data_IF_254303331202
#
_entry.id   IF_254303331202
#
_cell.length_a   1.000
_cell.length_b   1.000
_cell.length_c   1.000
_cell.angle_alpha   90.00
_cell.angle_beta   90.00
_cell.angle_gamma   90.00
#
_symmetry.space_group_name_H-M   'P 1'
#
loop_
_entity.id
_entity.type
_entity.pdbx_description
1 polymer ?
#
# COMPACT_ATOMS: atom_id res chain seq x y z
N UNK A 1 14.62 22.76 21.08
CA UNK A 1 13.29 21.70 20.73
C UNK A 1 12.64 21.59 19.80
N UNK A 2 11.70 20.56 19.60
CA UNK A 2 11.59 20.18 18.58
C UNK A 2 9.85 20.65 18.00
N UNK A 3 9.32 21.34 17.21
CA UNK A 3 8.02 22.01 17.69
C UNK A 3 6.79 20.72 17.54
N UNK A 4 6.04 20.71 18.69
CA UNK A 4 5.06 19.62 18.50
C UNK A 4 4.11 19.83 16.94
N UNK A 5 3.58 18.72 16.70
CA UNK A 5 2.77 19.74 15.29
C UNK A 5 1.52 18.94 15.50
N UNK A 6 0.82 17.88 16.05
CA UNK A 6 -0.06 16.89 16.54
C UNK A 6 0.49 16.38 17.52
N UNK A 7 -0.58 15.71 18.54
CA UNK A 7 -0.31 15.11 19.62
C UNK A 7 -1.83 14.84 19.65
N UNK A 8 -1.26 13.04 19.71
CA UNK A 8 -2.50 11.82 20.36
C UNK A 8 -2.16 11.65 21.86
N UNK A 9 -3.30 11.11 22.31
CA UNK A 9 -3.23 11.26 23.78
C UNK A 9 -4.67 10.29 24.37
N UNK A 10 -4.06 9.01 24.38
CA UNK A 10 -4.96 7.68 25.07
C UNK A 10 -6.08 7.58 24.32
N UNK A 11 -5.65 7.38 22.52
CA UNK A 11 -6.52 7.21 21.83
C UNK A 11 -7.29 5.71 22.07
N UNK A 12 -8.34 5.48 21.98
CA UNK A 12 -9.39 4.13 22.60
C UNK A 12 -10.01 4.12 21.07
N UNK A 13 -9.92 2.91 20.75
CA UNK A 13 -10.49 2.49 19.61
C UNK A 13 -11.19 0.90 19.35
N UNK A 14 -12.64 0.29 19.67
CA UNK A 14 -12.93 -0.71 19.37
C UNK A 14 -13.75 -1.01 17.97
N UNK A 15 -13.54 -2.02 17.60
CA UNK A 15 -14.65 -2.80 16.48
C UNK A 15 -15.31 -4.03 16.97
N UNK A 16 -16.45 -3.58 17.22
CA UNK A 16 -17.12 -4.79 17.56
C UNK A 16 -16.54 -5.24 19.31
N UNK A 17 -15.88 -6.32 19.56
CA UNK A 17 -15.06 -7.25 20.55
C UNK A 17 -13.57 -6.67 20.57
N UNK A 18 -13.36 -6.86 18.86
CA UNK A 18 -11.80 -6.46 18.78
C UNK A 18 -11.51 -4.81 19.37
N UNK A 19 -10.42 -5.27 20.04
CA UNK A 19 -9.79 -3.17 20.56
C UNK A 19 -8.78 -2.88 19.66
N UNK A 20 -8.56 -2.29 18.35
CA UNK A 20 -8.23 -2.02 17.61
C UNK A 20 -6.66 -1.03 18.26
N UNK A 21 -7.32 -0.03 19.62
CA UNK A 21 -6.36 1.12 19.56
C UNK A 21 -6.61 1.19 21.06
N UNK A 22 -5.93 0.76 21.77
CA UNK A 22 -5.84 0.64 23.73
C UNK A 22 -4.61 1.67 24.36
N UNK A 23 -5.63 3.32 24.56
CA UNK A 23 -4.61 4.02 25.46
C UNK A 23 -3.14 4.58 24.51
N UNK A 24 -3.46 4.56 23.26
CA UNK A 24 -2.56 5.15 22.24
C UNK A 24 -2.17 6.47 22.40
N UNK A 25 -0.67 6.69 22.77
CA UNK A 25 -0.01 8.09 22.93
C UNK A 25 0.68 8.42 21.21
N UNK A 26 0.81 9.55 20.60
CA UNK A 26 1.49 9.25 19.55
C UNK A 26 1.99 11.07 19.80
N UNK A 27 2.84 11.57 18.96
CA UNK A 27 3.09 12.97 18.50
C UNK A 27 4.29 12.72 17.32
N UNK A 28 3.88 13.77 16.68
CA UNK A 28 4.18 14.04 15.31
C UNK A 28 5.15 15.46 15.50
N UNK A 29 6.13 15.48 14.90
CA UNK A 29 6.57 17.02 15.10
C UNK A 29 6.80 17.29 13.83
N UNK A 30 7.51 19.34 13.63
CA UNK A 30 7.47 19.75 12.10
C UNK A 30 8.85 19.45 11.63
N UNK A 31 9.16 19.17 10.09
CA UNK A 31 9.90 18.80 9.88
C UNK A 31 10.92 17.41 9.98
N UNK A 32 9.97 15.99 10.04
CA UNK A 32 10.20 15.02 10.31
C UNK A 32 9.39 13.93 9.24
N UNK A 33 9.84 13.41 8.94
CA UNK A 33 9.16 11.96 8.43
C UNK A 33 8.97 10.99 9.51
N UNK A 34 8.11 11.03 9.76
CA UNK A 34 7.63 9.77 11.29
C UNK A 34 7.26 8.35 10.82
N UNK A 35 7.69 7.30 10.68
CA UNK A 35 7.18 6.13 10.25
C UNK A 35 6.59 5.46 11.23
N UNK A 36 5.78 4.95 10.94
CA UNK A 36 4.57 3.76 12.00
C UNK A 36 5.14 2.38 11.39
N UNK A 37 5.34 1.17 12.17
CA UNK A 37 5.57 0.18 11.78
C UNK A 37 5.00 -1.16 12.66
N UNK A 38 4.38 -2.57 12.53
CA UNK A 38 3.80 -3.25 13.14
C UNK A 38 3.19 -4.35 12.15
N UNK A 39 3.05 -5.35 12.57
CA UNK A 39 2.15 -6.42 12.11
C UNK A 39 0.70 -5.69 11.38
N UNK A 40 0.15 -6.71 10.38
CA UNK A 40 -1.13 -6.43 10.30
C UNK A 40 -2.33 -6.78 11.55
N UNK A 41 -2.96 -5.30 11.97
CA UNK A 41 -4.02 -5.37 12.38
C UNK A 41 -3.36 -4.72 13.96
N UNK A 42 -2.12 -4.42 13.80
CA UNK A 42 -1.33 -3.71 14.98
C UNK A 42 -1.87 -2.13 15.26
N UNK A 43 -2.92 -1.92 14.04
CA UNK A 43 -3.66 -0.38 14.91
C UNK A 43 -2.75 0.78 13.97
N UNK A 44 -1.77 0.36 13.17
CA UNK A 44 -1.29 1.35 11.87
C UNK A 44 -2.46 2.46 11.24
N UNK A 45 -3.36 2.06 10.47
CA UNK A 45 -3.99 2.33 9.78
C UNK A 45 -5.01 3.06 10.55
N UNK A 46 -5.67 2.59 11.69
CA UNK A 46 -6.70 2.84 12.55
C UNK A 46 -6.12 4.45 13.32
N UNK A 47 -5.43 4.35 13.39
CA UNK A 47 -4.44 5.71 14.36
C UNK A 47 -4.63 6.69 13.68
N UNK A 48 -4.25 6.26 12.16
CA UNK A 48 -4.01 7.45 10.92
C UNK A 48 -4.97 7.95 10.37
N UNK A 49 -5.84 6.59 10.59
CA UNK A 49 -7.49 7.14 9.71
C UNK A 49 -8.30 7.93 10.54
N UNK A 50 -8.18 7.80 12.47
CA UNK A 50 -8.24 8.81 13.24
C UNK A 50 -8.22 10.27 13.16
N UNK A 51 -6.55 10.32 12.90
CA UNK A 51 -5.65 11.60 12.27
C UNK A 51 -6.59 11.84 11.58
N UNK A 52 -7.03 11.58 10.31
CA UNK A 52 -7.25 11.74 9.12
C UNK A 52 -8.80 12.00 9.48
N UNK A 53 -9.15 11.91 10.20
CA UNK A 53 -11.09 12.45 10.50
C UNK A 53 -11.73 11.14 9.27
N UNK A 54 -11.44 10.31 8.83
CA UNK A 54 -11.81 9.03 8.33
C UNK A 54 -13.10 8.08 9.31
N UNK A 55 -11.92 7.82 10.76
CA UNK A 55 -12.62 7.43 11.39
C UNK A 55 -12.92 8.13 13.12
N UNK A 56 -14.02 7.70 13.91
CA UNK A 56 -13.96 8.45 15.30
C UNK A 56 -12.98 8.04 16.16
N UNK A 57 -12.29 8.18 16.86
CA UNK A 57 -12.07 7.67 18.46
C UNK A 57 -13.09 7.14 19.37
N UNK A 58 -12.97 6.28 20.00
CA UNK A 58 -14.16 6.28 21.13
C UNK A 58 -13.80 7.07 22.54
N UNK A 59 -12.80 6.76 22.59
CA UNK A 59 -12.14 8.08 24.10
C UNK A 59 -10.60 8.57 23.69
N UNK A 60 -10.32 9.44 24.19
CA UNK A 60 -9.12 9.99 24.38
C UNK A 60 -9.00 11.44 23.37
N UNK A 61 -7.93 12.44 23.05
CA UNK A 61 -8.49 13.54 22.82
C UNK A 61 -7.08 13.68 21.57
N UNK A 62 -7.09 14.49 20.18
CA UNK A 62 -6.06 14.87 19.70
C UNK A 62 -5.80 16.58 19.81
N UNK A 63 -4.28 16.97 19.70
CA UNK A 63 -4.01 18.34 19.97
C UNK A 63 -3.35 18.69 18.55
N UNK A 64 -3.84 19.68 17.86
CA UNK A 64 -3.71 19.70 16.58
C UNK A 64 -2.69 21.35 16.47
N UNK A 65 -1.40 22.04 16.34
CA UNK A 65 -0.52 23.13 16.45
C UNK A 65 -1.41 23.78 17.68
N UNK A 66 -1.57 22.98 18.80
CA UNK A 66 -1.68 23.65 20.15
C UNK A 66 -3.18 23.48 20.70
N UNK A 67 -3.96 23.25 19.43
CA UNK A 67 -5.30 23.42 19.80
C UNK A 67 -6.11 22.29 19.53
N UNK A 68 -7.00 22.00 20.41
CA UNK A 68 -8.05 20.62 20.13
C UNK A 68 -8.42 20.57 18.82
N UNK A 69 -8.28 19.23 18.44
CA UNK A 69 -8.51 18.37 17.14
C UNK A 69 -9.34 17.45 17.14
N UNK A 70 -10.96 17.35 16.72
CA UNK A 70 -11.32 16.64 16.53
C UNK A 70 -12.67 16.56 15.47
N UNK A 71 -11.88 16.26 14.30
CA UNK A 71 -12.32 16.25 12.92
C UNK A 71 -13.51 15.33 12.41
N UNK A 72 -14.80 16.01 12.11
CA UNK A 72 -15.85 15.32 12.05
C UNK A 72 -15.48 14.20 10.65
N UNK A 73 -14.80 14.98 9.37
CA UNK A 73 -14.89 14.18 8.71
C UNK A 73 -13.44 14.10 7.73
N UNK A 74 -12.95 13.68 6.86
CA UNK A 74 -11.75 13.57 6.12
C UNK A 74 -12.04 15.01 5.01
N UNK A 75 -12.67 15.81 5.21
CA UNK A 75 -12.78 16.80 4.35
C UNK A 75 -12.55 18.40 5.02
N UNK A 76 -12.78 17.91 6.39
CA UNK A 76 -12.47 18.96 7.48
C UNK A 76 -11.11 18.83 7.79
N UNK A 77 -10.43 17.69 8.39
CA UNK A 77 -9.11 17.14 8.45
C UNK A 77 -8.23 17.81 6.93
N UNK A 78 -8.49 17.50 5.83
CA UNK A 78 -7.59 18.34 4.42
C UNK A 78 -7.58 19.62 4.29
N UNK A 79 -9.15 20.45 5.05
CA UNK A 79 -8.99 22.16 5.21
C UNK A 79 -8.39 22.22 6.47
N UNK A 80 -7.75 21.55 7.54
CA UNK A 80 -6.77 21.87 8.19
C UNK A 80 -5.69 21.62 8.16
N UNK A 81 -5.46 20.82 6.84
CA UNK A 81 -3.95 20.92 6.35
C UNK A 81 -3.69 19.07 6.84
N UNK A 82 -4.34 17.98 6.80
CA UNK A 82 -3.90 17.18 6.86
C UNK A 82 -4.57 15.92 5.91
N UNK A 83 -3.96 15.54 4.97
CA UNK A 83 -4.03 14.54 3.65
C UNK A 83 -3.71 13.47 4.55
N UNK A 84 -4.34 12.61 3.70
CA UNK A 84 -4.14 11.62 4.03
C UNK A 84 -3.91 10.50 2.38
N UNK A 85 -3.53 9.88 2.08
CA UNK A 85 -3.15 8.96 0.90
C UNK A 85 -3.20 7.36 0.99
N UNK A 86 -4.71 6.78 0.84
CA UNK A 86 -4.70 5.58 1.12
C UNK A 86 -3.76 4.27 0.13
N UNK A 87 -4.27 3.10 0.86
CA UNK A 87 -3.09 1.77 0.37
C UNK A 87 -3.91 1.70 -0.92
N UNK A 88 -5.26 1.58 -0.56
CA UNK A 88 -6.37 1.54 -1.74
C UNK A 88 -6.47 2.31 -3.28
N UNK A 89 -6.95 2.37 -4.47
CA UNK A 89 -7.03 3.40 -5.37
C UNK A 89 -7.91 4.71 -4.87
N UNK A 90 -7.05 5.67 -5.00
CA UNK A 90 -8.23 7.08 -4.54
C UNK A 90 -8.52 7.53 -5.76
N UNK A 91 -8.44 7.28 -7.16
CA UNK A 91 -8.80 8.10 -8.56
C UNK A 91 -10.20 7.70 -9.02
N UNK A 92 -10.70 8.38 -9.07
CA UNK A 92 -12.46 8.31 -9.71
C UNK A 92 -11.99 7.94 -11.67
N UNK A 93 -12.31 6.94 -11.44
CA UNK A 93 -12.74 6.31 -13.46
C UNK A 93 -13.63 7.28 -13.91
N UNK A 94 -12.85 7.38 -15.03
CA UNK A 94 -13.70 7.52 -16.32
C UNK A 94 -13.58 9.40 -16.36
N UNK A 95 -12.86 10.49 -15.25
CA UNK A 95 -12.87 11.44 -16.18
C UNK A 95 -11.20 12.02 -16.25
N UNK A 96 -11.08 12.74 -16.37
CA UNK A 96 -9.21 13.52 -16.98
C UNK A 96 -8.30 13.61 -15.65
N UNK A 97 -7.04 13.30 -15.61
CA UNK A 97 -6.07 13.58 -15.03
C UNK A 97 -6.31 14.90 -13.98
N UNK A 98 -6.77 15.92 -14.90
CA UNK A 98 -6.81 17.13 -14.28
C UNK A 98 -8.18 17.47 -13.33
N UNK A 99 -9.10 16.53 -13.59
CA UNK A 99 -10.45 16.59 -13.22
C UNK A 99 -10.24 15.74 -11.66
N UNK A 100 -9.15 14.67 -12.11
CA UNK A 100 -8.69 14.15 -10.77
C UNK A 100 -8.00 15.00 -9.32
N UNK A 101 -7.27 15.69 -9.93
CA UNK A 101 -6.50 15.83 -9.28
C UNK A 101 -6.87 16.95 -8.16
N UNK A 102 -7.91 18.03 -9.16
CA UNK A 102 -8.83 19.00 -8.49
C UNK A 102 -10.06 18.99 -8.21
N UNK A 103 -10.27 17.18 -8.15
CA UNK A 103 -11.77 16.95 -7.91
C UNK A 103 -11.89 17.87 -6.38
N UNK A 104 -13.47 18.10 -5.85
CA UNK A 104 -14.04 19.19 -5.04
C UNK A 104 -13.44 20.65 -5.16
N UNK A 105 -12.75 21.10 -6.43
CA UNK A 105 -12.33 22.00 -6.17
C UNK A 105 -12.67 22.88 -7.51
N UNK A 106 -13.72 22.42 -7.71
CA UNK A 106 -14.18 23.29 -9.26
C UNK A 106 -14.48 24.29 -9.30
N UNK A 107 -15.13 24.82 -8.40
CA UNK A 107 -15.60 26.19 -8.26
C UNK A 107 -14.14 27.57 -8.39
N UNK A 108 -13.01 26.57 -8.09
CA UNK A 108 -11.76 27.43 -8.52
C UNK A 108 -11.73 27.94 -10.33
N UNK A 109 -12.27 26.92 -10.30
CA UNK A 109 -12.36 26.61 -12.43
C UNK A 109 -13.32 27.53 -13.07
N UNK A 110 -14.41 27.74 -12.17
CA UNK A 110 -15.66 28.53 -13.06
C UNK A 110 -15.22 29.83 -12.54
N UNK A 111 -15.80 30.72 -13.93
CA UNK A 111 -15.84 31.97 -14.09
C UNK A 111 -17.06 32.22 -15.40
N UNK A 112 -18.11 32.95 -14.62
CA UNK A 112 -19.16 33.59 -15.14
C UNK A 112 -19.97 32.39 -15.14
N UNK A 113 -20.55 31.66 -14.68
CA UNK A 113 -21.00 29.63 -14.69
C UNK A 113 -20.56 29.34 -15.78
N UNK A 114 -19.16 29.57 -16.32
CA UNK A 114 -18.40 28.45 -17.27
C UNK A 114 -16.98 27.91 -16.26
N UNK A 115 -17.01 26.82 -16.70
CA UNK A 115 -15.41 26.18 -16.59
C UNK A 115 -14.57 26.31 -17.45
N UNK A 116 -13.46 27.33 -17.05
CA UNK A 116 -12.14 27.14 -17.33
C UNK A 116 -11.35 26.05 -17.65
N UNK A 117 -11.53 25.50 -18.63
CA UNK A 117 -10.73 23.65 -18.93
C UNK A 117 -9.31 24.12 -18.68
N UNK A 118 -9.05 24.73 -19.88
CA UNK A 118 -7.91 25.50 -20.82
C UNK A 118 -7.02 25.53 -18.84
N UNK A 119 -7.20 26.59 -17.64
CA UNK A 119 -6.76 26.46 -16.47
C UNK A 119 -6.68 25.32 -15.72
N UNK A 120 -7.93 24.92 -15.88
CA UNK A 120 -7.48 23.44 -15.13
C UNK A 120 -6.61 22.27 -15.42
N UNK A 121 -6.56 22.64 -17.04
CA UNK A 121 -5.15 21.55 -17.40
C UNK A 121 -3.80 22.25 -17.34
N UNK A 122 -3.49 23.52 -17.37
CA UNK A 122 -2.26 24.56 -17.20
C UNK A 122 -2.22 23.94 -15.46
N UNK A 123 -2.49 24.05 -14.99
CA UNK A 123 -2.72 23.86 -13.16
C UNK A 123 -2.45 22.30 -12.98
N UNK A 124 -2.97 21.39 -13.56
CA UNK A 124 -3.26 20.22 -13.30
C UNK A 124 -1.52 19.82 -13.75
N UNK A 125 -0.84 20.29 -14.86
CA UNK A 125 0.38 20.08 -15.45
C UNK A 125 1.05 20.39 -14.43
N UNK A 126 1.16 22.02 -14.21
CA UNK A 126 2.13 22.20 -12.42
C UNK A 126 2.58 21.42 -11.75
N UNK A 127 1.07 20.90 -11.49
CA UNK A 127 0.95 19.62 -9.90
C UNK A 127 1.83 18.42 -10.31
N UNK A 128 1.20 17.94 -11.20
CA UNK A 128 2.30 17.08 -11.70
C UNK A 128 4.04 16.99 -12.14
N UNK A 129 4.18 17.96 -12.57
CA UNK A 129 5.45 18.17 -12.60
C UNK A 129 6.39 18.81 -11.41
N UNK A 130 5.57 19.06 -10.57
CA UNK A 130 6.20 19.93 -9.01
C UNK A 130 6.38 18.29 -8.11
N UNK A 131 5.74 17.32 -8.80
CA UNK A 131 6.25 16.11 -7.81
C UNK A 131 6.93 14.79 -9.47
N UNK A 132 7.14 15.58 -9.98
CA UNK A 132 7.65 14.51 -11.12
C UNK A 132 7.11 13.81 -11.48
N UNK A 133 5.84 13.51 -11.84
CA UNK A 133 5.31 12.76 -13.06
C UNK A 133 5.07 13.82 -14.26
N UNK A 134 5.77 14.48 -14.76
CA UNK A 134 5.78 14.74 -16.10
C UNK A 134 5.16 14.10 -17.50
N UNK A 135 5.56 12.63 -17.19
CA UNK A 135 5.27 12.02 -17.87
C UNK A 135 3.82 11.58 -18.05
N UNK A 136 2.81 12.05 -17.47
CA UNK A 136 1.92 11.79 -17.21
C UNK A 136 1.15 12.87 -18.06
N UNK A 137 -0.15 12.30 -18.97
CA UNK A 137 -0.85 13.35 -19.38
C UNK A 137 -2.40 14.35 -18.42
N UNK A 138 -2.03 15.07 -18.48
CA UNK A 138 -2.96 16.05 -17.41
C UNK A 138 -4.73 15.45 -18.29
N UNK A 139 -4.48 15.74 -19.61
CA UNK A 139 -6.25 15.54 -19.73
C UNK A 139 -6.50 13.88 -20.45
N UNK A 140 -5.51 12.65 -20.02
CA UNK A 140 -6.27 11.86 -20.00
C UNK A 140 -6.84 11.51 -19.19
N UNK A 141 -7.55 10.03 -20.01
CA UNK A 141 -8.57 9.40 -18.72
C UNK A 141 -7.86 9.00 -17.70
N UNK A 142 -8.58 8.67 -16.62
CA UNK A 142 -7.37 8.43 -15.45
C UNK A 142 -7.56 6.28 -15.49
N UNK A 143 -8.83 6.13 -16.26
CA UNK A 143 -8.90 4.64 -16.72
C UNK A 143 -7.75 4.10 -17.70
N UNK A 144 -6.90 4.81 -18.04
CA UNK A 144 -6.17 4.28 -19.19
C UNK A 144 -4.85 4.33 -18.07
N UNK A 145 -4.71 5.19 -17.45
CA UNK A 145 -3.70 4.61 -16.94
C UNK A 145 -3.06 3.68 -15.93
N UNK A 146 -1.75 2.99 -15.42
CA UNK A 146 -1.00 2.32 -14.76
C UNK A 146 -1.87 2.62 -13.39
N UNK A 147 -1.63 1.53 -12.92
CA UNK A 147 -1.86 1.48 -11.14
C UNK A 147 -0.86 2.52 -10.58
N UNK A 148 0.51 2.45 -11.05
CA UNK A 148 1.51 3.44 -10.80
C UNK A 148 1.34 5.09 -10.91
N UNK A 149 0.70 5.38 -11.90
CA UNK A 149 0.34 6.51 -12.87
C UNK A 149 -1.25 7.08 -11.60
N UNK A 150 -1.65 6.13 -11.31
CA UNK A 150 -3.10 6.36 -10.85
C UNK A 150 -2.71 7.29 -9.52
N UNK A 151 -1.58 6.49 -8.83
CA UNK A 151 -0.73 7.01 -7.32
C UNK A 151 -0.24 7.46 -7.43
N UNK A 152 0.55 8.52 -7.84
CA UNK A 152 1.25 9.78 -8.80
C UNK A 152 0.36 10.55 -8.52
N UNK A 153 -1.03 10.30 -9.46
CA UNK A 153 -2.14 11.40 -9.69
C UNK A 153 -2.85 12.03 -8.38
N UNK A 154 -2.80 10.86 -7.35
CA UNK A 154 -3.49 11.23 -6.09
C UNK A 154 -2.45 11.61 -5.46
N UNK A 155 -0.95 11.26 -5.40
CA UNK A 155 -0.11 12.10 -4.71
C UNK A 155 -0.22 13.99 -5.07
N UNK A 156 -0.21 14.04 -6.68
CA UNK A 156 -0.10 15.48 -6.78
C UNK A 156 -1.35 16.06 -5.97
N UNK A 157 -2.61 15.24 -6.06
CA UNK A 157 -3.83 15.88 -5.50
C UNK A 157 -3.97 16.45 -4.34
N UNK A 158 -3.04 15.35 -3.18
CA UNK A 158 -3.14 15.69 -1.89
C UNK A 158 -2.00 17.09 -1.98
N UNK A 159 -0.64 17.09 -2.08
CA UNK A 159 0.41 18.04 -2.68
C UNK A 159 -0.33 19.21 -3.26
N UNK A 160 -1.39 19.53 -3.86
CA UNK A 160 -2.64 20.73 -4.11
C UNK A 160 -2.84 21.44 -3.02
N UNK A 161 -3.18 20.84 -2.55
CA UNK A 161 -3.63 20.85 -0.24
C UNK A 161 -2.56 21.53 0.18
N UNK A 162 -1.56 21.95 -0.52
CA UNK A 162 -0.66 22.09 0.59
C UNK A 162 -0.02 21.53 1.83
N UNK A 163 -0.48 20.38 2.23
CA UNK A 163 -0.85 19.60 3.58
C UNK A 163 0.54 20.08 4.84
N UNK A 164 0.33 20.05 5.56
CA UNK A 164 0.99 20.04 7.26
C UNK A 164 1.64 18.93 7.58
N UNK A 165 0.77 17.62 7.36
CA UNK A 165 0.92 16.38 7.64
C UNK A 165 0.43 15.63 6.21
N UNK A 166 1.11 15.00 5.83
CA UNK A 166 0.84 13.93 4.79
C UNK A 166 0.99 12.50 5.92
N UNK A 167 -0.23 11.82 5.55
CA UNK A 167 -0.21 10.83 5.83
C UNK A 167 -0.16 9.87 4.52
N UNK A 168 1.11 8.64 4.67
CA UNK A 168 0.83 7.55 3.11
C UNK A 168 1.01 6.20 3.58
N UNK A 169 0.01 5.55 3.60
CA UNK A 169 -0.21 4.52 4.29
C UNK A 169 -0.18 3.36 2.84
N UNK A 170 1.20 2.46 3.23
CA UNK A 170 1.40 1.57 2.65
C UNK A 170 1.31 1.60 1.17
N UNK A 171 1.48 2.83 0.45
CA UNK A 171 1.81 3.31 -1.12
C UNK A 171 2.47 2.80 -1.90
N UNK A 172 3.81 2.81 -0.67
CA UNK A 172 4.78 2.23 -1.45
C UNK A 172 4.62 0.97 -2.35
N UNK A 173 3.68 -0.01 -1.74
CA UNK A 173 3.46 -1.57 -2.62
C UNK A 173 3.41 -1.32 -3.91
N UNK A 174 2.49 -0.18 -4.26
CA UNK A 174 1.80 0.13 -5.84
C UNK A 174 3.00 0.38 -6.41
N UNK A 175 4.13 1.21 -5.88
CA UNK A 175 5.03 1.56 -6.96
C UNK A 175 6.35 0.67 -7.26
N UNK A 176 6.81 0.82 -8.43
CA UNK A 176 7.88 0.86 -9.00
C UNK A 176 9.91 1.38 -8.39
N UNK A 177 10.29 1.20 -8.30
CA UNK A 177 11.51 1.67 -8.20
C UNK A 177 11.73 2.93 -8.21
N UNK A 178 11.34 3.43 -9.73
CA UNK A 178 11.14 5.39 -10.11
C UNK A 178 10.15 5.68 -9.01
N UNK A 179 8.83 5.33 -9.11
CA UNK A 179 7.59 5.96 -8.59
C UNK A 179 8.03 5.72 -7.22
N UNK A 180 8.30 4.99 -6.25
CA UNK A 180 8.82 5.06 -4.86
C UNK A 180 10.09 6.80 -4.64
N UNK A 181 10.90 6.43 -5.80
CA UNK A 181 11.85 7.36 -5.64
C UNK A 181 11.17 8.93 -5.85
N UNK A 182 10.52 9.05 -6.71
CA UNK A 182 9.50 10.42 -6.30
C UNK A 182 8.59 10.44 -5.80
N UNK A 183 8.41 9.38 -4.81
CA UNK A 183 7.07 9.68 -3.01
C UNK A 183 8.30 10.12 -2.56
N UNK A 184 9.42 9.73 -2.22
CA UNK A 184 10.26 10.07 -1.24
C UNK A 184 10.83 11.50 -1.53
N UNK A 185 10.96 11.47 -2.84
CA UNK A 185 11.24 13.20 -2.72
C UNK A 185 10.44 13.86 -2.55
N UNK A 186 9.19 13.85 -2.50
CA UNK A 186 8.08 14.76 -2.40
C UNK A 186 8.02 14.43 -1.01
N UNK A 187 8.39 13.64 -0.10
CA UNK A 187 8.05 13.54 1.26
C UNK A 187 9.13 14.26 2.19
N UNK A 188 10.38 14.01 1.30
CA UNK A 188 11.85 14.97 1.92
C UNK A 188 11.77 16.32 1.65
N UNK A 189 11.05 16.91 0.42
CA UNK A 189 10.40 18.01 0.19
C UNK A 189 9.60 18.74 1.28
N UNK A 190 8.71 17.75 1.69
CA UNK A 190 7.77 18.40 3.24
C UNK A 190 8.32 18.66 4.10
N UNK A 191 9.60 18.07 4.38
CA UNK A 191 10.05 17.61 5.56
C UNK A 191 11.17 18.80 5.57
N UNK A 192 11.85 19.71 4.63
CA UNK A 192 12.82 20.69 4.31
C UNK A 192 11.81 21.59 4.46
N UNK A 193 10.85 21.73 3.86
CA UNK A 193 9.88 22.50 4.20
C UNK A 193 9.01 23.06 5.68
N UNK A 194 9.90 22.22 6.65
CA UNK A 194 9.15 22.40 8.27
C UNK A 194 7.73 21.68 8.19
N UNK A 195 6.97 20.96 7.31
CA UNK A 195 5.99 19.63 7.21
C UNK A 195 6.13 18.33 7.95
N UNK A 196 5.40 17.62 8.32
CA UNK A 196 5.78 16.50 9.00
C UNK A 196 5.10 15.39 7.55
N UNK A 197 5.41 14.38 7.81
CA UNK A 197 4.83 13.15 6.92
C UNK A 197 4.76 11.75 8.06
N UNK A 198 3.99 11.65 7.95
CA UNK A 198 3.07 10.73 8.73
C UNK A 198 3.59 8.82 7.47
N UNK A 199 4.49 8.50 7.53
CA UNK A 199 5.28 7.11 6.95
C UNK A 199 4.35 5.53 7.08
N UNK A 200 3.89 4.71 7.05
CA UNK A 200 3.13 3.53 7.21
C UNK A 200 3.78 2.56 6.12
N UNK A 201 4.66 1.89 6.42
CA UNK A 201 5.40 0.95 6.36
C UNK A 201 5.70 -0.77 6.65
N UNK A 202 5.10 -1.63 5.76
CA UNK A 202 5.59 -2.95 6.40
C UNK A 202 7.10 -3.55 6.72
N UNK A 203 7.83 -2.62 5.58
CA UNK A 203 9.07 -2.93 5.16
C UNK A 203 10.52 -2.26 5.64
N UNK A 204 10.32 -2.51 6.71
CA UNK A 204 12.06 -1.96 7.52
C UNK A 204 13.13 -1.30 6.85
N UNK A 205 13.56 -1.62 5.70
CA UNK A 205 14.29 -1.54 4.57
C UNK A 205 13.92 -0.08 4.20
N UNK A 206 12.67 0.70 3.73
CA UNK A 206 11.82 1.56 2.98
C UNK A 206 12.12 2.50 4.68
N UNK A 207 11.65 1.92 6.08
CA UNK A 207 11.78 2.85 7.66
C UNK A 207 12.90 3.71 7.37
N UNK A 208 14.01 2.74 7.63
CA UNK A 208 15.06 3.07 7.95
C UNK A 208 15.92 4.15 7.00
N UNK A 209 15.71 3.61 5.35
CA UNK A 209 16.12 4.57 4.74
C UNK A 209 15.49 6.31 4.41
N UNK A 210 14.08 6.13 4.69
CA UNK A 210 13.03 7.70 4.75
C UNK A 210 12.87 8.04 6.05
N UNK A 211 12.57 7.37 7.28
CA UNK A 211 12.06 8.00 8.27
C UNK A 211 13.42 8.76 9.63
N UNK A 212 13.02 9.37 10.31
CA UNK A 212 13.93 10.19 11.31
C UNK A 212 13.61 9.40 12.47
N UNK A 213 12.28 9.37 12.72
CA UNK A 213 11.47 8.62 13.68
C UNK A 213 11.02 7.38 13.09
N UNK A 214 10.67 6.34 14.28
CA UNK A 214 9.50 5.33 14.19
C UNK A 214 8.96 4.75 15.55
N UNK A 215 7.61 4.93 15.09
CA UNK A 215 6.76 4.13 16.56
C UNK A 215 6.66 2.95 15.89
N UNK A 216 6.75 2.06 16.68
CA UNK A 216 6.48 0.75 16.88
C UNK A 216 4.65 0.30 17.47
N UNK A 217 3.66 0.00 16.61
CA UNK A 217 2.43 -0.15 17.41
C UNK A 217 2.32 -1.74 17.03
N UNK A 218 2.00 -2.22 18.73
CA UNK A 218 1.45 -3.91 18.13
C UNK A 218 0.12 -4.14 19.33
N UNK A 219 -0.39 -4.74 18.94
CA UNK A 219 -1.62 -5.38 19.73
C UNK A 219 -2.94 -4.53 20.14
N UNK A 220 -2.51 -3.09 19.15
CA UNK A 220 -3.47 -2.14 19.12
C UNK A 220 -2.49 -0.94 20.62
N UNK A 221 -1.65 -1.47 21.18
CA UNK A 221 -0.68 -0.21 21.38
C UNK A 221 0.75 0.13 21.15
N UNK A 222 1.06 1.45 22.02
CA UNK A 222 2.17 1.71 21.45
C UNK A 222 3.73 1.27 21.89
N UNK A 223 4.35 0.19 21.78
CA UNK A 223 5.44 0.06 22.47
C UNK A 223 6.57 0.46 22.62
N UNK A 224 6.80 1.29 21.24
CA UNK A 224 8.31 2.23 21.42
C UNK A 224 8.11 3.33 20.65
N UNK A 225 9.01 4.55 20.76
CA UNK A 225 9.27 5.47 19.39
C UNK A 225 10.92 5.21 19.63
N UNK A 226 11.52 5.18 18.43
CA UNK A 226 13.15 5.23 18.08
C UNK A 226 13.33 6.46 17.21
N UNK A 227 14.41 6.34 17.94
CA UNK A 227 15.41 7.67 16.86
C UNK A 227 15.98 6.72 15.49
N UNK A 228 16.37 7.73 14.31
CA UNK A 228 16.82 7.10 13.33
C UNK A 228 18.47 5.99 13.78
N UNK A 229 19.12 7.00 15.02
CA UNK A 229 20.48 6.28 15.01
C UNK A 229 20.21 4.98 15.92
N UNK A 230 18.78 4.41 16.85
CA UNK A 230 19.09 3.19 16.58
C UNK A 230 17.60 2.36 16.32
N UNK A 231 18.10 2.63 14.53
CA UNK A 231 17.48 1.79 14.11
C UNK A 231 18.09 0.48 13.44
N UNK A 232 17.61 -0.58 13.91
CA UNK A 232 18.54 -2.13 13.60
C UNK A 232 17.48 -3.04 13.53
N UNK A 233 17.40 -3.49 12.40
CA UNK A 233 16.66 -4.77 11.63
C UNK A 233 16.15 -5.51 12.98
N UNK A 234 17.15 -6.19 13.88
CA UNK A 234 17.02 -7.11 15.10
C UNK A 234 15.87 -6.52 16.24
N UNK A 235 16.37 -5.00 16.25
CA UNK A 235 15.84 -3.96 17.20
C UNK A 235 14.51 -3.80 16.81
N UNK A 236 14.20 -3.52 15.64
CA UNK A 236 12.77 -3.17 14.70
C UNK A 236 11.94 -4.68 15.42
N UNK A 237 12.55 -5.68 14.64
CA UNK A 237 11.39 -7.11 14.61
C UNK A 237 11.36 -7.31 15.83
N UNK A 238 12.32 -7.54 16.83
CA UNK A 238 11.63 -7.36 18.44
C UNK A 238 10.95 -6.66 18.82
N UNK A 239 10.81 -5.30 18.64
CA UNK A 239 9.77 -4.73 19.18
C UNK A 239 8.43 -5.06 18.33
N UNK A 240 8.24 -5.15 17.27
CA UNK A 240 7.28 -5.49 16.29
C UNK A 240 6.38 -6.61 16.80
N UNK A 241 7.62 -8.09 16.72
CA UNK A 241 6.70 -9.30 17.31
C UNK A 241 7.27 -9.72 18.97
N UNK A 242 7.69 -9.08 19.74
CA UNK A 242 7.57 -9.36 20.86
C UNK A 242 8.12 -10.31 21.59
N UNK A 243 9.32 -11.26 20.81
CA UNK A 243 9.91 -12.42 21.13
C UNK A 243 11.22 -12.33 20.30
N UNK A 244 11.75 -12.92 20.75
CA UNK A 244 13.01 -13.11 20.24
C UNK A 244 12.81 -14.02 19.08
N UNK A 245 12.79 -13.45 17.34
CA UNK A 245 13.57 -14.01 16.59
C UNK A 245 14.43 -14.72 16.22
N UNK A 246 14.36 -16.10 16.24
CA UNK A 246 15.18 -17.04 16.47
C UNK A 246 15.56 -16.79 14.57
N UNK A 247 16.75 -16.88 14.47
CA UNK A 247 17.56 -16.48 12.86
C UNK A 247 17.36 -17.22 12.32
N UNK A 248 16.57 -18.36 12.78
CA UNK A 248 16.19 -19.51 11.51
C UNK A 248 14.84 -19.09 11.58
N UNK A 249 14.38 -18.04 10.41
CA UNK A 249 13.32 -18.12 10.03
C UNK A 249 12.62 -19.32 8.79
N UNK A 250 13.68 -20.14 8.41
CA UNK A 250 13.27 -21.16 7.56
C UNK A 250 13.77 -22.33 8.50
N UNK A 251 12.58 -23.42 7.89
CA UNK A 251 12.63 -24.73 8.72
C UNK A 251 14.19 -25.30 8.13
N UNK A 252 15.21 -25.39 8.86
CA UNK A 252 16.22 -26.21 8.27
C UNK A 252 15.57 -27.94 8.60
N UNK A 253 15.03 -28.55 9.20
CA UNK A 253 14.63 -29.63 9.45
C UNK A 253 13.70 -29.98 8.04
N UNK A 254 12.99 -29.19 7.15
CA UNK A 254 12.29 -29.57 6.22
C UNK A 254 12.95 -30.37 5.07
N UNK A 255 13.36 -32.06 5.02
CA UNK A 255 14.04 -32.58 3.90
C UNK A 255 12.57 -32.77 3.50
N UNK A 256 12.66 -32.24 1.74
CA UNK A 256 11.68 -32.12 0.66
C UNK A 256 11.07 -33.85 0.58
N UNK A 257 10.29 -34.35 1.57
CA UNK A 257 9.45 -35.83 0.80
C UNK A 257 8.33 -35.29 0.18
N UNK A 258 8.47 -35.44 -0.92
CA UNK A 258 7.70 -35.63 -1.68
C UNK A 258 7.42 -36.97 -2.57
N UNK A 259 6.05 -37.73 -2.55
CA UNK A 259 5.53 -38.58 -2.76
C UNK A 259 5.99 -38.71 -4.45
N UNK A 260 6.89 -39.78 -5.35
CA UNK A 260 6.79 -39.86 -6.47
C UNK A 260 6.17 -40.19 -7.44
N UNK A 261 5.15 -40.08 -6.78
CA UNK A 261 3.27 -39.90 -7.70
C UNK A 261 3.47 -38.44 -8.08
N UNK A 262 3.19 -38.12 -9.35
CA UNK A 262 2.47 -37.00 -9.79
C UNK A 262 1.15 -36.61 -9.44
N UNK A 263 0.97 -35.28 -8.49
CA UNK A 263 -0.10 -34.82 -8.61
C UNK A 263 -0.92 -34.47 -9.80
N UNK A 264 -0.19 -33.59 -10.38
CA UNK A 264 -0.27 -32.79 -11.64
C UNK A 264 0.72 -32.38 -12.68
N UNK A 265 0.51 -32.31 -13.94
CA UNK A 265 1.61 -31.76 -14.77
C UNK A 265 1.24 -31.33 -15.86
N UNK A 266 1.92 -30.70 -16.39
CA UNK A 266 2.18 -29.17 -17.27
C UNK A 266 2.72 -30.01 -18.73
N UNK A 267 2.56 -30.11 -19.94
CA UNK A 267 3.54 -30.47 -20.96
C UNK A 267 2.94 -29.36 -22.10
N UNK A 268 4.17 -29.07 -22.72
CA UNK A 268 4.49 -28.61 -23.90
C UNK A 268 3.44 -26.96 -24.13
N UNK A 269 3.11 -26.44 -22.65
CA UNK A 269 2.22 -25.49 -22.36
C UNK A 269 3.01 -24.11 -23.20
N UNK A 270 2.03 -23.32 -23.79
CA UNK A 270 2.19 -21.97 -24.58
C UNK A 270 1.39 -21.06 -24.42
N UNK A 271 1.09 -19.76 -23.96
CA UNK A 271 0.38 -19.26 -23.66
C UNK A 271 1.14 -17.86 -23.58
N UNK A 272 0.94 -17.18 -23.98
CA UNK A 272 1.30 -15.57 -24.03
C UNK A 272 2.75 -15.68 -23.68
N UNK A 273 2.92 -15.04 -22.68
CA UNK A 273 4.88 -14.92 -22.30
C UNK A 273 5.35 -16.34 -21.77
N UNK A 274 4.77 -17.54 -21.59
CA UNK A 274 4.80 -18.91 -21.64
C UNK A 274 5.21 -19.54 -22.99
N UNK A 275 6.17 -20.00 -22.92
CA UNK A 275 6.86 -20.96 -24.47
C UNK A 275 7.27 -22.41 -23.89
N UNK A 276 6.92 -23.15 -24.09
CA UNK A 276 7.26 -24.66 -23.83
C UNK A 276 7.34 -24.94 -22.83
N UNK A 277 6.22 -24.70 -21.95
CA UNK A 277 6.63 -24.90 -20.55
C UNK A 277 6.30 -26.69 -20.14
N UNK A 278 7.12 -26.60 -19.59
CA UNK A 278 7.36 -28.55 -18.95
C UNK A 278 7.30 -28.33 -17.50
N UNK A 279 6.53 -29.31 -16.92
CA UNK A 279 6.44 -29.23 -15.26
C UNK A 279 6.01 -30.15 -14.97
N UNK A 280 6.20 -30.54 -13.77
CA UNK A 280 5.48 -31.68 -13.19
C UNK A 280 5.16 -31.37 -11.34
N UNK A 281 4.30 -31.71 -10.77
CA UNK A 281 4.28 -31.75 -9.20
C UNK A 281 3.67 -33.08 -8.87
N UNK A 282 4.15 -33.49 -7.39
CA UNK A 282 4.03 -34.66 -6.93
C UNK A 282 3.27 -34.27 -5.90
N UNK A 283 3.05 -35.50 -5.36
CA UNK A 283 1.54 -35.56 -4.09
C UNK A 283 2.70 -34.93 -2.80
N UNK A 284 1.84 -33.92 -1.99
CA UNK A 284 3.15 -33.82 -0.59
C UNK A 284 3.72 -32.62 -1.09
N UNK A 285 3.50 -32.19 -2.32
CA UNK A 285 5.15 -30.90 -2.60
C UNK A 285 4.52 -30.02 -2.64
N UNK A 286 4.92 -28.86 -2.38
CA UNK A 286 5.00 -27.34 -2.39
C UNK A 286 6.17 -26.88 -3.46
N UNK A 287 5.80 -26.29 -4.55
CA UNK A 287 6.31 -25.39 -5.86
C UNK A 287 6.08 -24.16 -5.58
N UNK A 288 7.62 -23.60 -5.48
CA UNK A 288 7.28 -22.04 -5.29
C UNK A 288 7.84 -21.75 -6.91
N UNK A 289 7.16 -20.63 -7.56
CA UNK A 289 7.05 -20.32 -8.76
C UNK A 289 7.82 -18.57 -8.56
N UNK A 290 8.97 -18.39 -9.23
CA UNK A 290 9.39 -17.28 -8.84
C UNK A 290 9.91 -16.49 -10.18
N UNK A 291 9.47 -15.11 -10.38
CA UNK A 291 9.80 -14.29 -11.69
C UNK A 291 9.65 -12.64 -11.84
N UNK A 292 10.00 -12.62 -12.56
CA UNK A 292 9.93 -10.98 -12.59
C UNK A 292 8.24 -10.57 -13.37
N UNK A 293 7.58 -9.63 -12.68
CA UNK A 293 6.25 -9.49 -12.63
C UNK A 293 5.47 -9.65 -14.28
N UNK A 294 5.83 -9.33 -15.11
CA UNK A 294 5.23 -9.78 -16.57
C UNK A 294 6.36 -11.02 -17.08
N UNK A 295 6.67 -11.82 -16.52
CA UNK A 295 7.38 -13.44 -16.40
C UNK A 295 5.77 -14.43 -17.23
N UNK A 296 4.91 -13.65 -16.81
CA UNK A 296 4.22 -15.23 -16.91
C UNK A 296 3.75 -16.05 -16.04
N UNK A 297 4.38 -15.93 -14.34
CA UNK A 297 4.05 -16.68 -13.58
C UNK A 297 3.12 -17.27 -12.82
N UNK A 298 1.89 -15.69 -12.97
CA UNK A 298 0.38 -16.03 -12.56
C UNK A 298 -0.78 -16.79 -13.50
N UNK A 299 0.17 -16.86 -14.72
CA UNK A 299 -0.74 -17.78 -15.81
C UNK A 299 -0.59 -19.23 -15.97
N UNK A 300 0.93 -19.31 -15.30
CA UNK A 300 0.47 -21.01 -15.26
C UNK A 300 -0.64 -21.79 -13.55
N UNK A 301 -0.64 -20.86 -12.58
CA UNK A 301 -1.58 -21.00 -11.72
C UNK A 301 -3.19 -21.09 -12.14
N UNK A 302 -3.52 -20.02 -13.06
CA UNK A 302 -5.12 -20.14 -13.59
C UNK A 302 -4.75 -21.15 -14.30
N UNK A 303 -3.63 -21.79 -15.19
CA UNK A 303 -3.92 -22.87 -16.48
C UNK A 303 -3.91 -24.08 -15.55
N UNK A 304 -3.18 -24.19 -15.10
CA UNK A 304 -3.31 -25.47 -13.86
C UNK A 304 -4.72 -25.97 -13.29
N UNK A 305 -4.91 -24.49 -13.05
CA UNK A 305 -6.85 -24.39 -12.50
C UNK A 305 -7.80 -24.42 -13.22
N UNK A 306 -7.38 -24.51 -14.79
CA UNK A 306 -8.45 -24.00 -15.96
C UNK A 306 -9.07 -23.02 -15.92
N UNK A 307 -8.84 -22.10 -15.39
CA UNK A 307 -9.65 -20.72 -15.34
C UNK A 307 -9.02 -19.88 -16.89
N UNK A 308 -7.81 -20.44 -17.39
CA UNK A 308 -7.16 -20.22 -18.80
C UNK A 308 -6.78 -21.33 -19.43
N UNK A 309 -7.31 -21.17 -20.62
CA UNK A 309 -6.33 -22.53 -21.32
C UNK A 309 -5.05 -22.12 -22.24
N UNK A 310 -4.32 -22.69 -22.54
CA UNK A 310 -3.30 -22.69 -23.09
C UNK A 310 -3.29 -23.15 -24.68
N UNK A 311 -2.78 -22.00 -25.40
CA UNK A 311 -3.05 -22.37 -26.69
C UNK A 311 -2.30 -23.47 -27.31
N UNK A 312 -1.31 -24.16 -26.58
CA UNK A 312 -0.86 -25.33 -27.03
C UNK A 312 -0.27 -26.35 -25.87
N UNK A 313 -0.03 -27.36 -26.17
CA UNK A 313 0.18 -28.53 -25.06
C UNK A 313 -1.08 -28.82 -23.86
N UNK A 314 -0.93 -29.46 -22.86
CA UNK A 314 -1.93 -29.86 -22.17
C UNK A 314 -1.63 -29.99 -20.21
N UNK A 315 -2.85 -29.50 -19.68
CA UNK A 315 -2.65 -30.39 -18.26
C UNK A 315 -3.34 -31.18 -18.10
N UNK A 316 -2.79 -31.73 -16.97
CA UNK A 316 -3.11 -33.34 -16.69
C UNK A 316 -2.92 -33.49 -15.15
N UNK A 317 -3.70 -34.29 -14.41
CA UNK A 317 -3.82 -34.69 -13.58
C UNK A 317 -3.05 -36.03 -13.49
N UNK A 318 -2.28 -36.62 -12.29
CA UNK A 318 -1.54 -37.40 -12.63
C UNK A 318 -2.46 -39.21 -12.81
N UNK A 319 -3.72 -39.04 -12.27
CA UNK A 319 -4.69 -40.07 -13.15
C UNK A 319 -4.97 -39.73 -14.58
N UNK A 320 -4.14 -39.26 -15.02
CA UNK A 320 -4.56 -38.71 -16.98
C UNK A 320 -5.80 -38.00 -16.78
N UNK A 321 -6.40 -37.53 -16.09
CA UNK A 321 -7.77 -36.35 -15.88
C UNK A 321 -7.49 -35.06 -16.54
N UNK A 322 -7.59 -34.74 -17.89
CA UNK A 322 -7.00 -33.58 -18.00
C UNK A 322 -7.91 -32.61 -17.68
N UNK A 323 -6.98 -31.25 -17.27
CA UNK A 323 -8.13 -30.01 -16.92
C UNK A 323 -8.08 -28.75 -18.00
N UNK A 324 -9.58 -29.26 -18.55
CA UNK A 324 -10.39 -28.03 -19.74
C UNK A 324 -10.99 -26.93 -19.26
N UNK A 325 -10.85 -27.38 -17.84
CA UNK A 325 -11.64 -25.81 -17.24
C UNK A 325 -11.85 -26.18 -15.74
N UNK A 326 -11.86 -24.88 -15.27
CA UNK A 326 -12.22 -24.90 -13.35
C UNK A 326 -13.27 -25.83 -12.36
N UNK A 327 -14.33 -25.68 -13.25
CA UNK A 327 -15.25 -26.77 -13.43
C UNK A 327 -14.35 -28.62 -13.31
N UNK A 328 -13.79 -28.53 -13.95
CA UNK A 328 -13.12 -30.34 -13.75
C UNK A 328 -12.36 -30.04 -12.50
N UNK A 329 -11.77 -29.15 -12.70
CA UNK A 329 -10.20 -29.03 -10.92
C UNK A 329 -11.23 -28.95 -10.03
N UNK A 330 -12.18 -28.19 -10.28
CA UNK A 330 -13.24 -28.47 -8.63
C UNK A 330 -13.65 -29.73 -8.45
N UNK A 331 -13.95 -30.44 -9.39
CA UNK A 331 -14.66 -31.88 -9.49
C UNK A 331 -13.58 -32.81 -8.33
N UNK A 332 -12.25 -32.31 -9.23
CA UNK A 332 -11.24 -33.06 -8.42
C UNK A 332 -10.45 -32.40 -7.39
N UNK A 333 -11.44 -31.69 -6.46
CA UNK A 333 -10.70 -31.11 -5.36
C UNK A 333 -9.56 -30.01 -5.58
N UNK A 334 -9.64 -29.70 -6.81
CA UNK A 334 -8.58 -28.24 -6.94
C UNK A 334 -9.46 -27.10 -5.86
N UNK A 335 -8.63 -26.30 -5.63
CA UNK A 335 -8.35 -24.93 -5.57
C UNK A 335 -7.68 -23.75 -5.98
N UNK A 336 -7.87 -22.79 -6.21
CA UNK A 336 -6.94 -21.49 -6.29
C UNK A 336 -7.34 -20.15 -6.08
N UNK A 337 -6.55 -19.94 -5.15
CA UNK A 337 -6.66 -18.42 -4.23
C UNK A 337 -5.92 -17.63 -5.33
N UNK A 338 -6.99 -16.64 -5.49
CA UNK A 338 -6.51 -15.60 -6.54
C UNK A 338 -5.73 -14.60 -5.87
N UNK A 339 -5.07 -13.19 -6.37
CA UNK A 339 -4.33 -12.03 -5.83
C UNK A 339 -5.05 -10.94 -5.51
N UNK A 340 -6.26 -11.25 -6.35
CA UNK A 340 -7.41 -10.07 -6.38
C UNK A 340 -8.90 -10.86 -5.70
#
# INVERSE_FOLDING_TARGET
MREELLKVNQINKSFGPTKALVNVDFTAYRGEVHGLIGENGSGKSTVTTIIAGIQKADSGEMIYKGEHYDPKNALEANAKGICYLMQEQGTFEGISVAANIFVGKEEEFVKNGLMNVGELYRRARIALDRIGASHINEKENTSRLTFEDRKLVEIARAMENDPEILVVDETSTALSKSGRDLMYQVMEKMKENGKCVIFISHDIGEVKAVCDYLTVLRDGHLIATLEKQEFSDDAIRKLMVGREVSENFYREDMHATCEKEIAIRMEHVTHGLLKDINMEIHKGEIVGLGGLTDSGMHDIGKIFFGLTQPDIGKVELGDGTRIDSSLTAVKKNMAYVAKD
#
